data_IF_246785390112
#
_entry.id   IF_246785390112
#
_cell.length_a   1.000
_cell.length_b   1.000
_cell.length_c   1.000
_cell.angle_alpha   90.00
_cell.angle_beta   90.00
_cell.angle_gamma   90.00
#
_symmetry.space_group_name_H-M   'P 1'
#
loop_
_entity.id
_entity.type
_entity.pdbx_description
1 polymer ?
#
# COMPACT_ATOMS: atom_id res chain seq x y z
N UNK A 1 -5.79 13.16 25.15
CA UNK A 1 -6.23 11.98 24.91
C UNK A 1 -6.19 11.66 23.02
N UNK A 2 -5.50 10.62 23.07
CA UNK A 2 -5.70 10.25 21.70
C UNK A 2 -6.41 9.98 21.06
N UNK A 3 -7.22 10.85 19.73
CA UNK A 3 -8.34 10.08 19.25
C UNK A 3 -8.02 9.07 18.17
N UNK A 4 -8.94 8.14 18.48
CA UNK A 4 -9.01 7.17 17.99
C UNK A 4 -9.44 6.97 16.53
N UNK A 5 -8.40 7.06 15.72
CA UNK A 5 -8.58 6.95 14.09
C UNK A 5 -8.94 5.87 13.21
N UNK A 6 -10.42 5.88 12.99
CA UNK A 6 -10.93 4.91 12.59
C UNK A 6 -10.69 4.10 10.62
N UNK A 7 -10.22 3.25 10.79
CA UNK A 7 -9.48 2.77 9.09
C UNK A 7 -10.88 2.09 8.91
N UNK A 8 -11.84 2.35 7.90
CA UNK A 8 -13.03 1.06 7.50
C UNK A 8 -12.34 0.48 6.04
N UNK A 9 -12.38 -0.94 6.61
CA UNK A 9 -12.12 -2.00 5.35
C UNK A 9 -13.67 -2.40 4.88
N UNK A 10 -13.76 -1.99 3.40
CA UNK A 10 -14.96 -2.91 2.44
C UNK A 10 -13.88 -4.09 1.39
N UNK A 11 -14.28 -5.38 2.35
CA UNK A 11 -13.87 -6.18 1.46
C UNK A 11 -14.67 -6.75 0.40
N UNK A 12 -14.21 -7.22 -0.82
CA UNK A 12 -15.56 -7.58 -1.92
C UNK A 12 -15.57 -9.40 -1.55
N UNK A 13 -14.40 -10.24 -1.03
CA UNK A 13 -14.63 -11.11 -0.56
C UNK A 13 -14.32 -11.74 1.15
N UNK A 14 -13.87 -13.21 0.99
CA UNK A 14 -13.51 -13.25 2.72
C UNK A 14 -12.29 -12.64 3.30
N UNK A 15 -12.51 -11.98 4.46
CA UNK A 15 -11.54 -11.16 5.12
C UNK A 15 -10.75 -12.64 6.07
N UNK A 16 -9.61 -12.66 6.39
CA UNK A 16 -9.18 -13.33 7.50
C UNK A 16 -8.34 -11.92 8.10
N UNK A 17 -8.67 -12.27 9.51
CA UNK A 17 -7.71 -11.63 10.68
C UNK A 17 -7.13 -12.39 11.22
N UNK A 18 -5.71 -12.22 11.64
CA UNK A 18 -4.82 -13.23 11.93
C UNK A 18 -3.98 -12.11 13.09
N UNK A 19 -4.15 -12.57 14.36
CA UNK A 19 -3.27 -12.24 15.22
C UNK A 19 -1.77 -12.69 15.48
N UNK A 20 -0.68 -12.53 15.56
CA UNK A 20 0.29 -12.70 15.68
C UNK A 20 1.03 -12.52 17.13
N UNK A 21 1.74 -13.78 17.72
CA UNK A 21 2.52 -14.15 18.93
C UNK A 21 2.66 -12.63 19.90
N UNK A 22 3.08 -11.45 18.55
CA UNK A 22 3.38 -10.35 19.01
C UNK A 22 2.53 -8.80 19.68
N UNK A 23 1.27 -9.71 19.03
CA UNK A 23 -0.17 -9.06 19.10
C UNK A 23 -0.02 -8.16 17.73
N UNK A 24 0.69 -8.34 17.13
CA UNK A 24 0.80 -7.84 15.33
C UNK A 24 -0.70 -8.19 14.94
N UNK A 25 -1.42 -7.34 14.22
CA UNK A 25 -2.71 -7.76 13.64
C UNK A 25 -2.52 -7.63 12.05
N UNK A 26 -2.75 -8.88 11.55
CA UNK A 26 -2.83 -9.07 10.20
C UNK A 26 -4.06 -9.34 9.09
N UNK A 27 -4.35 -8.16 8.15
CA UNK A 27 -5.58 -8.52 7.73
C UNK A 27 -5.22 -8.72 5.88
N UNK A 28 -5.63 -10.28 5.78
CA UNK A 28 -5.47 -10.66 4.74
C UNK A 28 -7.15 -10.66 3.63
N UNK A 29 -7.14 -10.97 2.69
CA UNK A 29 -8.29 -11.30 1.50
C UNK A 29 -7.94 -11.92 0.48
N UNK A 30 -8.71 -12.99 0.10
CA UNK A 30 -8.83 -13.86 -1.25
C UNK A 30 -9.10 -12.77 -2.07
N UNK A 31 -9.75 -11.44 -2.18
CA UNK A 31 -9.95 -10.54 -2.71
C UNK A 31 -9.88 -9.42 -2.60
N UNK A 32 -9.92 -7.91 -3.96
CA UNK A 32 -9.46 -6.66 -2.94
C UNK A 32 -10.19 -6.15 -2.00
N UNK A 33 -9.39 -5.46 -1.34
CA UNK A 33 -9.72 -4.97 -0.05
C UNK A 33 -9.45 -3.46 -0.44
N UNK A 34 -11.22 -2.60 -0.04
CA UNK A 34 -10.76 -1.16 -0.45
C UNK A 34 -11.06 -0.46 1.01
N UNK A 35 -10.28 0.85 0.86
CA UNK A 35 -10.18 1.25 2.48
C UNK A 35 -10.21 3.17 2.07
N UNK A 36 -10.98 3.82 2.68
CA UNK A 36 -11.62 5.31 3.06
C UNK A 36 -10.56 5.65 3.78
N UNK A 37 -9.56 6.44 3.56
CA UNK A 37 -8.78 7.32 4.25
C UNK A 37 -9.31 8.75 4.58
N UNK A 38 -9.46 9.81 4.85
CA UNK A 38 -9.57 11.50 5.24
C UNK A 38 -8.12 12.05 5.01
N UNK A 39 -7.10 11.62 5.82
CA UNK A 39 -5.53 12.08 5.52
C UNK A 39 -4.68 11.29 5.10
N UNK A 40 -3.88 11.34 4.10
CA UNK A 40 -2.73 10.01 3.71
C UNK A 40 -1.31 10.98 3.68
N UNK A 41 -0.56 10.88 4.58
CA UNK A 41 0.67 11.55 4.94
C UNK A 41 1.82 11.20 3.79
N UNK A 42 2.15 10.16 3.61
CA UNK A 42 3.07 9.52 3.09
C UNK A 42 3.23 8.31 2.63
N UNK A 43 3.33 7.67 0.75
CA UNK A 43 3.34 6.07 0.34
C UNK A 43 5.21 6.27 0.59
N UNK A 44 5.11 4.80 1.44
CA UNK A 44 6.72 4.93 1.29
C UNK A 44 6.80 3.28 0.83
N UNK A 45 8.04 2.98 0.24
CA UNK A 45 8.89 1.63 0.09
C UNK A 45 9.59 1.30 0.50
N UNK A 46 9.55 -0.15 1.44
CA UNK A 46 10.85 -0.19 2.37
C UNK A 46 11.44 -1.10 1.24
N UNK A 47 13.23 -1.64 1.77
CA UNK A 47 13.84 -2.23 0.91
C UNK A 47 14.20 -1.86 -0.82
N UNK A 48 14.09 -0.70 -0.74
CA UNK A 48 14.28 -0.30 -2.01
C UNK A 48 15.70 -0.98 -3.07
N UNK A 49 16.65 -1.38 -2.32
CA UNK A 49 17.44 -2.07 -3.08
C UNK A 49 17.08 -3.09 -3.94
N UNK A 50 15.51 -3.75 -3.43
CA UNK A 50 15.45 -4.86 -3.80
C UNK A 50 14.53 -4.67 -5.61
N UNK A 51 14.34 -3.35 -5.29
CA UNK A 51 13.72 -2.78 -6.82
C UNK A 51 14.51 -3.06 -8.01
N UNK A 52 13.99 -3.96 -8.66
CA UNK A 52 14.51 -4.55 -10.52
C UNK A 52 14.27 -3.53 -11.09
N UNK A 53 12.79 -2.07 -11.22
CA UNK A 53 13.20 -1.43 -12.08
C UNK A 53 12.01 -0.40 -11.71
N UNK A 54 12.64 0.85 -12.13
CA UNK A 54 11.51 1.89 -11.72
C UNK A 54 11.60 2.84 -12.92
N UNK A 55 9.78 2.84 -13.49
CA UNK A 55 9.83 3.84 -14.48
C UNK A 55 9.10 4.88 -14.14
N UNK A 56 9.12 5.88 -14.61
CA UNK A 56 7.73 7.14 -14.41
C UNK A 56 7.12 7.40 -16.02
N UNK A 57 6.30 7.49 -15.86
CA UNK A 57 5.56 8.00 -17.21
C UNK A 57 4.94 9.57 -16.53
N UNK A 58 4.73 10.28 -17.60
CA UNK A 58 3.34 11.56 -17.54
C UNK A 58 2.92 11.60 -19.02
N UNK A 59 1.23 11.39 -18.57
CA UNK A 59 0.40 11.31 -19.53
C UNK A 59 -0.91 12.01 -18.52
N UNK A 60 -1.52 12.45 -19.94
CA UNK A 60 -2.93 13.12 -19.73
C UNK A 60 -3.13 13.83 -18.35
N UNK A 61 -1.78 15.08 -17.66
CA UNK A 61 -1.71 15.44 -16.93
C UNK A 61 -1.07 14.75 -15.68
N UNK A 62 -1.36 13.59 -15.80
CA UNK A 62 -1.05 12.64 -14.61
C UNK A 62 0.67 11.51 -14.57
N UNK A 63 0.90 11.88 -13.80
CA UNK A 63 2.22 11.59 -13.25
C UNK A 63 2.23 9.77 -12.58
N UNK A 64 2.73 8.85 -13.79
CA UNK A 64 2.26 7.53 -13.36
C UNK A 64 3.71 6.64 -13.09
N UNK A 65 3.81 6.12 -11.77
CA UNK A 65 5.22 5.43 -11.11
C UNK A 65 4.89 3.72 -11.43
N UNK A 66 5.97 3.40 -11.91
CA UNK A 66 5.69 1.77 -12.00
C UNK A 66 6.97 0.85 -10.99
N UNK A 67 6.87 0.43 -10.34
CA UNK A 67 7.95 -0.75 -9.44
C UNK A 67 7.36 -1.75 -9.66
N UNK A 68 8.85 -2.33 -10.17
CA UNK A 68 9.13 -3.63 -9.97
C UNK A 68 10.41 -4.04 -9.27
N UNK A 69 9.82 -5.42 -8.58
CA UNK A 69 10.96 -5.46 -7.87
C UNK A 69 11.48 -7.08 -8.02
N UNK A 70 12.34 -7.60 -7.41
CA UNK A 70 12.83 -8.77 -7.85
C UNK A 70 11.87 -9.92 -7.46
N UNK A 71 11.62 -9.69 -6.65
CA UNK A 71 10.58 -11.25 -6.57
C UNK A 71 9.43 -10.82 -7.77
N UNK A 72 8.90 -10.35 -8.19
CA UNK A 72 7.63 -10.24 -9.17
C UNK A 72 7.11 -9.64 -8.48
N UNK A 73 6.75 -8.89 -7.39
CA UNK A 73 6.06 -7.79 -6.51
C UNK A 73 5.93 -6.58 -7.34
N UNK A 74 5.07 -5.76 -7.47
CA UNK A 74 5.01 -4.40 -8.31
C UNK A 74 4.42 -3.88 -7.70
N UNK A 75 4.13 -2.40 -7.84
CA UNK A 75 3.92 -1.34 -7.10
C UNK A 75 3.34 -0.39 -8.46
N UNK A 76 1.85 0.53 -8.65
CA UNK A 76 1.74 1.49 -9.71
C UNK A 76 1.13 2.39 -8.74
N UNK A 77 1.72 3.76 -9.15
CA UNK A 77 0.64 4.83 -8.31
C UNK A 77 0.71 5.80 -9.62
N UNK A 78 -0.80 6.91 -9.32
CA UNK A 78 -0.77 7.60 -9.97
C UNK A 78 -1.48 8.83 -9.40
N UNK A 79 -0.93 10.16 -9.85
CA UNK A 79 -1.46 11.42 -9.16
C UNK A 79 -1.36 12.35 -10.15
N UNK A 80 -2.19 13.52 -10.14
CA UNK A 80 -2.06 15.03 -10.71
C UNK A 80 -0.88 15.63 -10.28
N UNK A 81 -0.39 17.10 -10.89
CA UNK A 81 0.32 17.64 -10.60
C UNK A 81 0.00 18.19 -8.84
N UNK A 82 0.31 18.46 -8.12
CA UNK A 82 0.14 18.94 -6.69
C UNK A 82 -0.62 17.77 -5.29
N UNK A 83 -0.20 16.50 -6.06
CA UNK A 83 -0.78 15.41 -5.49
C UNK A 83 -2.17 14.63 -5.24
N UNK A 84 -2.57 15.45 -6.30
CA UNK A 84 -4.31 15.16 -6.52
C UNK A 84 -4.63 13.83 -7.06
N UNK A 85 -5.92 13.46 -6.67
CA UNK A 85 -6.36 12.24 -7.31
C UNK A 85 -5.46 11.21 -7.25
N UNK A 86 -4.43 10.76 -5.66
CA UNK A 86 -3.94 9.55 -5.81
C UNK A 86 -4.34 8.73 -5.95
N UNK A 87 -3.94 7.39 -6.60
CA UNK A 87 -4.18 6.11 -6.53
C UNK A 87 -2.49 5.22 -6.91
N UNK A 88 -2.98 3.90 -5.36
CA UNK A 88 -1.97 3.80 -5.87
C UNK A 88 -2.38 1.84 -5.25
N UNK A 89 -1.60 0.91 -6.22
CA UNK A 89 -1.65 -0.79 -6.45
C UNK A 89 -0.37 -0.84 -5.78
N UNK A 90 -0.41 -2.54 -4.91
CA UNK A 90 0.74 -2.79 -4.91
C UNK A 90 0.21 -3.95 -4.85
N UNK A 91 0.73 -5.35 -5.54
CA UNK A 91 0.81 -6.70 -5.79
C UNK A 91 1.86 -7.54 -5.59
N UNK A 92 1.31 -8.56 -5.33
CA UNK A 92 2.25 -9.62 -4.14
C UNK A 92 2.98 -9.13 -3.12
N UNK A 93 2.43 -7.63 -2.82
CA UNK A 93 3.32 -6.92 -1.60
C UNK A 93 2.62 -7.10 0.05
N UNK A 94 3.58 -6.64 0.86
CA UNK A 94 2.79 -6.57 2.15
C UNK A 94 2.57 -5.24 2.25
N UNK A 95 1.23 -4.52 2.97
CA UNK A 95 1.32 -3.22 3.04
C UNK A 95 1.07 -2.86 4.97
N UNK A 96 1.65 -2.15 5.23
CA UNK A 96 1.41 -1.78 6.98
C UNK A 96 0.58 -0.69 7.01
N UNK A 97 -0.25 -0.13 7.85
CA UNK A 97 -0.88 1.29 8.31
C UNK A 97 0.05 1.59 9.84
N UNK A 98 1.04 2.48 9.57
CA UNK A 98 1.18 3.18 10.56
C UNK A 98 0.58 4.86 10.73
N UNK A 99 -0.23 4.30 12.25
CA UNK A 99 -0.83 6.21 12.47
C UNK A 99 -1.83 6.22 11.97
N UNK A 100 -2.55 5.51 11.10
CA UNK A 100 -3.65 6.00 10.02
C UNK A 100 -3.56 6.69 9.00
N UNK A 101 -2.10 7.13 8.88
CA UNK A 101 -1.63 8.45 8.21
C UNK A 101 -0.51 7.70 6.80
N UNK A 102 0.17 6.56 7.52
CA UNK A 102 1.44 6.02 6.73
C UNK A 102 1.18 4.88 5.79
N UNK A 103 1.47 5.03 4.78
CA UNK A 103 1.33 3.65 4.29
C UNK A 103 2.82 2.71 3.57
N UNK A 104 3.22 1.87 4.07
CA UNK A 104 4.40 1.23 3.94
C UNK A 104 4.34 0.19 3.41
N UNK A 105 4.77 -0.41 2.25
CA UNK A 105 5.09 -1.18 1.19
C UNK A 105 6.37 -1.97 1.22
N UNK A 106 6.19 -3.15 1.53
CA UNK A 106 7.69 -4.37 1.83
C UNK A 106 7.48 -5.36 0.81
N UNK A 107 8.31 -6.01 0.40
CA UNK A 107 8.45 -7.61 -0.41
C UNK A 107 8.01 -8.53 0.53
N UNK A 108 6.71 -9.49 0.26
CA UNK A 108 6.60 -10.69 0.97
C UNK A 108 7.87 -11.87 0.85
N UNK A 109 8.58 -11.90 2.03
CA UNK A 109 9.66 -12.29 2.27
C UNK A 109 8.99 -13.67 2.66
N UNK A 110 9.38 -14.79 1.64
CA UNK A 110 9.54 -16.38 2.16
C UNK A 110 10.43 -16.06 3.45
N UNK A 111 10.25 -16.56 4.39
CA UNK A 111 10.83 -17.48 5.33
C UNK A 111 11.38 -19.02 5.29
#
# INVERSE_FOLDING_TARGET
MTESKHITFKPKGTVTISTDSDGMRTISSDEPISTDMKTFLSYGIENIVDIQSYNIEQKDGKIFHHVVFNSGGTIELSFESGGKNFSASACEMLATVTDGERIMIKEKRSQ
#
